data_IF_206510043665
#
_entry.id   IF_206510043665
#
_cell.length_a   1.000
_cell.length_b   1.000
_cell.length_c   1.000
_cell.angle_alpha   90.00
_cell.angle_beta   90.00
_cell.angle_gamma   90.00
#
_symmetry.space_group_name_H-M   'P 1'
#
loop_
_entity.id
_entity.type
_entity.pdbx_description
1 polymer ?
#
# COMPACT_ATOMS: atom_id res chain seq x y z
N UNK A 1 12.86 -8.24 0.25
CA UNK A 1 13.10 -6.72 0.56
C UNK A 1 12.54 -6.04 -0.76
N UNK A 2 13.53 -5.78 -1.77
CA UNK A 2 13.34 -5.11 -2.80
C UNK A 2 12.52 -5.79 -4.00
N UNK A 3 12.55 -7.32 -3.83
CA UNK A 3 11.36 -8.38 -4.75
C UNK A 3 9.92 -7.44 -4.43
N UNK A 4 9.68 -7.35 -2.99
CA UNK A 4 8.52 -6.99 -2.21
C UNK A 4 8.21 -5.17 -3.10
N UNK A 5 8.78 -4.51 -2.92
CA UNK A 5 8.70 -2.91 -3.49
C UNK A 5 8.54 -2.74 -4.57
N UNK A 6 9.31 -3.87 -5.44
CA UNK A 6 9.05 -3.69 -7.25
C UNK A 6 7.32 -4.37 -7.46
N UNK A 7 7.45 -5.19 -6.82
CA UNK A 7 5.85 -6.03 -6.82
C UNK A 7 4.97 -5.04 -6.93
N UNK A 8 4.79 -4.28 -5.22
CA UNK A 8 3.77 -3.08 -4.73
C UNK A 8 4.06 -2.09 -6.15
N UNK A 9 4.88 -1.98 -6.21
CA UNK A 9 5.42 -1.18 -7.29
C UNK A 9 4.49 -1.13 -9.15
N UNK A 10 4.68 -2.71 -9.12
CA UNK A 10 3.89 -2.80 -10.25
C UNK A 10 2.36 -2.83 -10.27
N UNK A 11 2.09 -3.51 -9.16
CA UNK A 11 0.43 -3.23 -8.48
C UNK A 11 -0.27 -1.90 -9.20
N UNK A 12 0.74 -1.26 -8.22
CA UNK A 12 0.48 0.05 -8.51
C UNK A 12 0.39 1.03 -9.84
N UNK A 13 1.41 0.69 -10.54
CA UNK A 13 1.07 1.25 -11.92
C UNK A 13 -0.02 0.66 -12.65
N UNK A 14 -0.22 -0.99 -12.59
CA UNK A 14 -1.80 -1.33 -13.12
C UNK A 14 -2.86 -0.86 -12.78
N UNK A 15 -2.42 0.37 -11.40
CA UNK A 15 -4.06 0.66 -11.06
C UNK A 15 -4.64 -0.54 -10.10
N UNK A 16 -4.02 -1.59 -9.52
CA UNK A 16 -4.48 -2.75 -8.65
C UNK A 16 -4.96 -2.06 -7.42
N UNK A 17 -5.80 -2.61 -6.57
CA UNK A 17 -6.14 -2.05 -4.94
C UNK A 17 -5.12 -2.33 -4.41
N UNK A 18 -5.72 -1.72 -3.14
CA UNK A 18 -5.01 -1.70 -2.16
C UNK A 18 -4.58 -2.55 -1.23
N UNK A 19 -5.96 -3.66 -1.37
CA UNK A 19 -5.95 -4.92 -0.80
C UNK A 19 -4.80 -5.96 -1.16
N UNK A 20 -4.68 -5.71 -2.65
CA UNK A 20 -4.01 -6.87 -3.40
C UNK A 20 -2.45 -6.30 -2.51
N UNK A 21 -1.59 -4.79 -2.64
CA UNK A 21 -0.95 -4.60 -1.79
C UNK A 21 -0.96 -5.03 -0.34
N UNK A 22 -1.64 -5.19 0.48
CA UNK A 22 -1.82 -5.55 1.78
C UNK A 22 -1.69 -7.22 1.52
N UNK A 23 -2.30 -8.16 0.71
CA UNK A 23 -2.16 -9.37 0.46
C UNK A 23 -0.61 -9.91 0.31
N UNK A 24 0.13 -8.64 -0.89
CA UNK A 24 1.29 -9.03 -1.00
C UNK A 24 2.11 -8.96 0.22
N UNK A 25 1.96 -8.06 0.64
CA UNK A 25 2.86 -7.47 2.10
C UNK A 25 2.74 -8.38 3.47
N UNK A 26 1.41 -9.12 3.22
CA UNK A 26 0.82 -10.51 4.64
C UNK A 26 1.57 -11.83 3.97
N UNK A 27 1.88 -12.13 2.64
CA UNK A 27 2.42 -12.80 2.37
C UNK A 27 4.10 -13.21 2.09
N UNK A 28 4.56 -12.07 2.06
CA UNK A 28 5.73 -12.18 2.10
C UNK A 28 6.53 -12.24 3.11
N UNK A 29 7.26 -13.59 3.50
CA UNK A 29 8.19 -13.81 4.79
C UNK A 29 9.05 -12.88 4.42
N UNK A 30 9.43 -11.95 4.22
CA UNK A 30 10.77 -10.79 3.79
C UNK A 30 9.99 -9.35 4.69
N UNK A 31 8.74 -9.59 4.94
CA UNK A 31 7.99 -8.49 5.46
C UNK A 31 7.73 -9.02 7.10
N UNK A 32 7.83 -7.92 8.38
CA UNK A 32 7.35 -8.01 9.45
C UNK A 32 6.25 -7.03 9.01
N UNK A 33 5.30 -7.79 8.60
CA UNK A 33 3.70 -7.11 8.41
C UNK A 33 3.55 -6.02 9.62
N UNK A 34 3.96 -4.81 9.60
CA UNK A 34 3.01 -4.05 10.53
C UNK A 34 3.03 -2.61 9.66
N UNK A 35 2.78 -1.47 10.46
CA UNK A 35 1.95 -0.22 10.07
C UNK A 35 3.12 0.59 9.02
N UNK A 36 4.27 0.21 9.99
CA UNK A 36 5.70 1.15 9.46
C UNK A 36 5.96 0.75 8.31
N UNK A 37 5.94 -0.76 8.49
CA UNK A 37 6.48 -1.34 6.93
C UNK A 37 5.82 -1.09 5.77
N UNK A 38 4.19 -0.64 5.59
CA UNK A 38 3.48 -0.66 5.03
C UNK A 38 3.63 0.19 4.19
N UNK A 39 4.39 1.74 5.28
CA UNK A 39 4.58 3.05 4.71
C UNK A 39 5.69 2.98 4.27
N UNK A 40 6.87 2.26 5.06
CA UNK A 40 7.76 2.14 4.14
C UNK A 40 7.99 1.99 2.76
N UNK A 41 7.16 0.73 2.71
CA UNK A 41 7.01 0.20 1.29
C UNK A 41 6.36 1.41 0.25
N UNK A 42 5.45 1.60 0.44
CA UNK A 42 4.78 3.08 0.05
C UNK A 42 5.68 3.94 -0.61
N UNK A 43 6.50 4.15 0.42
CA UNK A 43 7.27 5.34 -0.08
C UNK A 43 8.37 4.96 -0.65
N UNK A 44 9.08 3.58 -0.66
CA UNK A 44 10.44 3.00 -1.53
C UNK A 44 9.56 2.75 -2.91
N UNK A 45 8.31 2.33 -3.07
CA UNK A 45 7.79 1.63 -4.09
C UNK A 45 7.12 3.05 -5.16
N UNK A 46 6.67 4.26 -4.58
CA UNK A 46 6.48 5.53 -5.58
C UNK A 46 6.57 6.48 -5.04
N UNK A 47 7.55 6.69 -4.10
CA UNK A 47 7.63 8.19 -3.53
C UNK A 47 6.64 8.94 -2.87
N UNK A 48 5.58 8.12 -2.04
CA UNK A 48 4.68 8.38 -0.87
C UNK A 48 4.87 9.19 0.17
N UNK A 49 4.61 10.46 0.39
CA UNK A 49 4.99 11.05 1.48
C UNK A 49 4.09 10.41 2.94
N UNK A 50 4.67 10.49 3.73
CA UNK A 50 4.44 9.35 5.00
C UNK A 50 2.74 9.50 5.24
N UNK A 51 2.76 11.21 5.27
CA UNK A 51 1.25 11.88 5.60
C UNK A 51 0.23 11.29 4.60
N UNK A 52 0.42 10.68 3.52
CA UNK A 52 -1.04 10.52 2.62
C UNK A 52 -1.02 8.72 2.52
N UNK A 53 0.27 7.97 3.06
CA UNK A 53 -0.11 6.40 3.31
C UNK A 53 -0.56 6.74 4.93
N UNK A 54 -0.21 7.35 6.00
CA UNK A 54 -1.07 7.53 7.16
C UNK A 54 -2.30 7.48 6.98
N UNK A 55 -2.94 8.17 5.87
CA UNK A 55 -4.67 8.11 6.04
C UNK A 55 -4.77 7.37 5.33
N UNK A 56 -3.96 6.58 4.53
CA UNK A 56 -5.05 4.95 4.13
C UNK A 56 -4.89 3.91 5.21
N UNK A 57 -3.57 4.01 6.39
CA UNK A 57 -3.51 3.12 7.29
C UNK A 57 -4.87 3.63 8.57
N UNK A 58 -5.22 4.97 8.41
CA UNK A 58 -6.11 5.41 9.69
C UNK A 58 -7.12 4.16 9.38
N UNK A 59 -7.40 3.93 8.43
CA UNK A 59 -8.51 3.08 8.09
C UNK A 59 -8.32 1.25 8.51
N UNK A 60 -7.10 0.88 9.00
CA UNK A 60 -6.87 -0.38 9.44
C UNK A 60 -7.00 -0.49 11.08
N UNK A 61 -7.20 -1.73 11.58
CA UNK A 61 -6.51 -1.43 12.60
C UNK A 61 -5.27 -2.02 13.19
N UNK A 62 -4.68 -2.19 14.70
CA UNK A 62 -3.22 -2.13 14.91
C UNK A 62 -2.63 -3.32 14.27
N UNK A 63 -3.36 -4.43 13.50
CA UNK A 63 -3.17 -5.80 13.20
C UNK A 63 -3.42 -5.60 11.73
N UNK A 64 -3.31 -4.49 10.46
CA UNK A 64 -3.60 -4.32 9.51
C UNK A 64 -4.74 -4.80 8.75
N UNK A 65 -5.99 -5.23 10.04
CA UNK A 65 -7.23 -5.35 9.29
C UNK A 65 -8.50 -4.46 9.03
N UNK A 66 -9.05 -4.16 7.77
CA UNK A 66 -9.84 -3.16 7.34
C UNK A 66 -10.89 -2.51 8.13
N UNK A 67 -10.90 -1.69 9.02
CA UNK A 67 -12.18 -1.20 9.68
C UNK A 67 -13.22 -0.89 8.95
N UNK A 68 -13.05 -0.78 7.46
CA UNK A 68 -13.95 -0.62 6.60
C UNK A 68 -14.12 -1.74 5.52
N UNK A 69 -15.51 -1.47 4.89
CA UNK A 69 -15.51 -2.53 3.58
C UNK A 69 -14.45 -2.47 2.58
N UNK A 70 -14.02 -3.73 2.06
CA UNK A 70 -12.98 -3.67 1.07
C UNK A 70 -12.65 -2.80 -0.10
N UNK A 71 -13.75 -2.12 -0.45
CA UNK A 71 -14.03 -2.06 -1.77
C UNK A 71 -14.62 -0.06 -1.37
N UNK A 72 -14.64 0.31 -0.06
CA UNK A 72 -14.78 1.61 1.04
C UNK A 72 -12.81 1.71 0.96
N UNK A 73 -11.91 0.87 1.20
CA UNK A 73 -10.38 1.07 1.78
C UNK A 73 -10.01 1.57 0.57
N UNK A 74 -10.15 0.24 -0.91
CA UNK A 74 -9.82 0.64 -2.32
C UNK A 74 -10.08 2.08 -2.81
N UNK A 75 -11.37 2.08 -2.45
CA UNK A 75 -11.81 3.67 -3.07
C UNK A 75 -10.59 4.62 -2.26
N UNK A 76 -11.02 4.74 -1.15
CA UNK A 76 -10.17 5.58 -0.51
C UNK A 76 -8.85 5.59 -0.57
N UNK A 77 -7.73 4.46 -0.62
CA UNK A 77 -6.64 4.37 -1.07
C UNK A 77 -6.53 4.92 -2.37
N UNK A 78 -7.05 4.62 -3.44
CA UNK A 78 -6.91 5.38 -4.21
C UNK A 78 -6.95 6.96 -5.05
N UNK A 79 -7.33 7.47 -4.25
CA UNK A 79 -7.37 8.66 -3.72
C UNK A 79 -6.17 9.16 -3.57
N UNK A 80 -5.06 8.64 -2.90
CA UNK A 80 -4.30 8.71 -2.17
C UNK A 80 -2.86 8.00 -3.81
N UNK A 81 -3.07 6.77 -3.96
CA UNK A 81 -1.92 6.18 -5.43
C UNK A 81 -2.38 6.38 -6.87
N UNK A 82 -3.51 7.23 -7.07
CA UNK A 82 -4.12 7.79 -8.64
C UNK A 82 -2.86 8.27 -8.79
N UNK A 83 -2.43 9.20 -8.20
CA UNK A 83 -1.00 10.36 -8.67
C UNK A 83 0.20 9.81 -9.04
N UNK A 84 0.44 8.39 -8.67
CA UNK A 84 1.50 7.35 -8.62
C UNK A 84 1.35 6.21 -9.82
N UNK A 85 0.31 6.27 -10.28
CA UNK A 85 0.01 5.30 -11.60
C UNK A 85 1.14 5.78 -12.86
N UNK A 86 1.48 6.72 -13.05
CA UNK A 86 2.12 7.28 -14.23
C UNK A 86 3.23 7.94 -13.74
N UNK A 87 4.03 7.83 -12.81
CA UNK A 87 5.31 7.84 -11.87
C UNK A 87 6.20 6.39 -11.99
N UNK A 88 6.00 5.90 -13.56
CA UNK A 88 7.04 4.79 -13.38
C UNK A 88 8.91 5.61 -14.20
N UNK A 89 9.87 5.05 -13.15
CA UNK A 89 11.23 5.77 -13.60
C UNK A 89 11.35 4.79 -14.70
#
# INVERSE_FOLDING_TARGET
MEEVIEEVRRIIAQGGPFTEILATLRDSEAVDFKAIMVIYVLREAVGMPIVEAREIIARLDADLHPLVSAEDLDTTAERYLAPYRTRTP
#
